data_IF_804347346238
#
_entry.id   IF_804347346238
#
_cell.length_a   1.000
_cell.length_b   1.000
_cell.length_c   1.000
_cell.angle_alpha   90.00
_cell.angle_beta   90.00
_cell.angle_gamma   90.00
#
_symmetry.space_group_name_H-M   'P 1'
#
loop_
_entity.id
_entity.type
_entity.pdbx_description
1 polymer ?
#
# COMPACT_ATOMS: atom_id res chain seq x y z
N UNK A 1 47.33 42.55 8.02
CA UNK A 1 46.14 42.38 7.49
C UNK A 1 45.53 41.29 6.84
N UNK A 2 43.96 41.77 7.89
CA UNK A 2 43.32 40.75 7.97
C UNK A 2 42.05 40.50 6.73
N UNK A 3 42.41 39.87 5.49
CA UNK A 3 40.99 40.23 4.36
C UNK A 3 40.18 40.47 4.97
N UNK A 4 39.45 41.47 4.33
CA UNK A 4 38.16 41.95 4.79
C UNK A 4 36.76 40.24 4.59
N UNK A 5 35.55 40.01 5.13
CA UNK A 5 35.12 38.80 4.86
C UNK A 5 34.16 39.25 3.84
N UNK A 6 34.59 38.36 2.50
CA UNK A 6 33.99 38.60 1.44
C UNK A 6 32.33 37.98 1.04
N UNK A 7 31.71 38.22 2.33
CA UNK A 7 30.30 38.07 2.44
C UNK A 7 29.28 39.15 1.64
N UNK A 8 29.07 38.82 0.59
CA UNK A 8 28.59 39.54 -0.62
C UNK A 8 26.87 39.73 -0.07
N UNK A 9 26.21 38.63 1.02
CA UNK A 9 24.66 38.22 1.13
C UNK A 9 24.85 37.64 2.45
N UNK A 10 23.84 37.95 2.83
CA UNK A 10 23.42 37.49 4.33
C UNK A 10 23.00 35.65 3.89
N UNK A 11 23.56 35.08 5.11
CA UNK A 11 23.81 33.45 5.39
C UNK A 11 22.44 32.73 5.54
N UNK A 12 22.09 31.98 4.83
CA UNK A 12 20.90 31.08 4.62
C UNK A 12 21.59 29.63 4.96
N UNK A 13 20.97 29.12 6.46
CA UNK A 13 21.40 27.62 7.10
C UNK A 13 19.69 27.29 7.29
N UNK A 14 20.06 25.94 6.96
CA UNK A 14 18.60 25.27 7.05
C UNK A 14 19.11 24.04 7.62
N UNK A 15 18.40 23.23 8.38
CA UNK A 15 18.64 22.35 9.51
C UNK A 15 17.32 21.34 9.35
N UNK A 16 17.73 20.14 9.09
CA UNK A 16 16.16 19.27 9.62
C UNK A 16 16.35 19.01 10.72
N UNK A 17 15.16 18.94 11.65
CA UNK A 17 15.00 18.71 12.89
C UNK A 17 14.79 17.23 12.65
N UNK A 18 16.01 16.28 13.49
CA UNK A 18 15.17 14.79 13.89
C UNK A 18 14.75 14.56 15.28
N UNK A 19 14.42 13.49 15.70
CA UNK A 19 13.95 12.91 16.74
C UNK A 19 15.72 12.37 17.66
N UNK A 20 15.95 12.68 18.56
CA UNK A 20 17.76 12.04 19.08
C UNK A 20 17.46 10.81 18.43
N UNK A 21 18.89 10.57 17.76
CA UNK A 21 19.10 9.13 17.97
C UNK A 21 20.02 8.61 18.38
N UNK A 22 19.49 7.57 19.56
CA UNK A 22 20.36 6.69 20.60
C UNK A 22 20.99 5.63 19.23
N UNK A 23 22.11 5.76 18.76
CA UNK A 23 23.49 5.02 18.56
C UNK A 23 23.38 3.80 19.57
N UNK A 24 22.75 3.16 19.30
CA UNK A 24 22.92 1.43 20.05
C UNK A 24 24.08 0.75 19.02
N UNK A 25 25.51 1.17 18.96
CA UNK A 25 26.42 0.71 18.34
C UNK A 25 26.60 -0.46 19.38
N UNK A 26 26.84 -1.62 18.56
CA UNK A 26 27.17 -3.33 19.19
C UNK A 26 28.74 -2.73 20.39
N UNK A 27 28.66 -1.64 21.12
CA UNK A 27 30.10 -1.50 21.55
C UNK A 27 30.26 -2.62 23.16
N UNK A 28 30.78 -3.71 22.41
CA UNK A 28 31.40 -4.66 23.72
C UNK A 28 32.26 -3.73 23.87
N UNK A 29 32.53 -2.42 24.63
CA UNK A 29 33.77 -2.29 25.57
C UNK A 29 33.08 -0.82 25.72
N UNK A 30 33.23 -0.67 27.12
CA UNK A 30 33.14 0.28 28.06
C UNK A 30 33.80 2.27 27.23
N UNK A 31 33.02 3.06 27.33
CA UNK A 31 33.88 4.41 27.33
C UNK A 31 32.71 5.08 27.17
N UNK A 32 32.24 5.91 27.84
CA UNK A 32 31.31 6.66 27.72
C UNK A 32 31.70 8.29 26.83
N UNK A 33 32.01 7.81 25.81
CA UNK A 33 32.22 8.83 24.58
C UNK A 33 30.84 9.47 24.71
N UNK A 34 30.62 10.74 24.50
CA UNK A 34 29.82 11.79 24.15
C UNK A 34 29.41 11.64 23.25
N UNK A 35 27.88 11.12 23.29
CA UNK A 35 27.12 10.03 21.68
C UNK A 35 26.99 11.70 20.80
N UNK A 36 26.91 11.27 19.45
CA UNK A 36 26.78 12.05 18.62
C UNK A 36 25.50 12.21 18.70
N UNK A 37 24.43 11.91 20.25
CA UNK A 37 22.88 12.77 20.08
C UNK A 37 23.13 14.41 19.71
N UNK A 38 24.07 14.97 20.12
CA UNK A 38 24.25 16.88 20.09
C UNK A 38 24.86 17.13 18.75
N UNK A 39 24.91 15.96 17.72
CA UNK A 39 25.18 16.29 16.44
C UNK A 39 24.73 16.59 15.22
N UNK A 40 24.42 17.90 14.49
CA UNK A 40 23.80 17.42 13.35
C UNK A 40 24.03 16.40 12.42
N UNK A 41 23.35 15.91 11.61
CA UNK A 41 23.57 14.58 11.01
C UNK A 41 23.98 15.57 9.54
N UNK A 42 25.24 14.86 8.55
CA UNK A 42 25.73 15.76 7.64
C UNK A 42 24.64 15.37 6.22
N UNK A 43 23.43 14.66 6.58
CA UNK A 43 22.98 14.09 5.30
C UNK A 43 21.37 13.96 6.03
N UNK A 44 20.16 14.07 4.74
CA UNK A 44 19.05 14.40 4.90
C UNK A 44 18.55 12.66 5.68
N UNK A 45 19.89 11.45 5.70
CA UNK A 45 18.91 10.09 5.20
C UNK A 45 17.92 9.54 4.66
N UNK A 46 17.09 8.29 4.83
CA UNK A 46 16.12 7.99 4.42
C UNK A 46 14.93 8.48 5.23
N UNK A 47 13.91 8.80 4.33
CA UNK A 47 12.54 9.55 4.73
C UNK A 47 12.09 8.64 4.29
N UNK A 48 10.70 8.55 4.93
CA UNK A 48 9.82 7.80 4.59
C UNK A 48 8.23 8.11 4.55
N UNK A 49 7.45 7.75 3.75
CA UNK A 49 5.87 8.19 3.42
C UNK A 49 4.90 8.25 4.77
N UNK A 50 4.54 9.21 4.89
CA UNK A 50 3.95 9.60 6.35
C UNK A 50 4.53 9.97 7.55
N UNK A 51 5.89 10.25 7.27
CA UNK A 51 6.59 11.05 7.93
C UNK A 51 6.11 12.08 8.27
N UNK A 52 5.84 13.26 9.53
CA UNK A 52 6.10 14.72 9.64
C UNK A 52 7.54 14.76 9.23
N UNK A 53 7.99 15.78 8.10
CA UNK A 53 8.95 16.57 7.63
C UNK A 53 9.66 17.93 8.22
N UNK A 54 10.38 17.82 9.55
CA UNK A 54 10.67 19.00 10.56
C UNK A 54 11.64 19.74 9.91
N UNK A 55 11.97 21.06 9.56
CA UNK A 55 12.98 21.82 9.16
C UNK A 55 13.05 23.53 10.24
N UNK A 56 14.04 23.70 10.94
CA UNK A 56 14.55 24.65 11.29
C UNK A 56 15.38 25.71 10.13
N UNK A 57 15.19 26.84 10.16
CA UNK A 57 15.52 27.95 8.97
C UNK A 57 15.80 28.56 9.63
N UNK A 58 17.15 29.55 9.38
CA UNK A 58 17.49 30.91 10.04
C UNK A 58 18.94 31.35 8.59
N UNK A 59 18.17 32.59 9.01
CA UNK A 59 18.75 33.28 8.10
C UNK A 59 19.41 34.61 9.06
N UNK A 60 20.86 34.59 8.58
CA UNK A 60 22.15 35.29 9.58
C UNK A 60 22.98 36.25 8.91
N UNK A 61 22.24 37.55 9.53
CA UNK A 61 22.47 39.10 9.23
C UNK A 61 24.61 38.61 9.80
N UNK A 62 25.20 37.95 8.69
CA UNK A 62 26.55 38.12 9.02
C UNK A 62 27.09 40.07 8.52
N UNK A 63 26.79 40.90 8.16
CA UNK A 63 26.82 42.38 8.17
C UNK A 63 27.65 42.92 9.10
N UNK A 64 28.72 43.69 9.03
CA UNK A 64 28.41 44.63 10.52
C UNK A 64 27.25 45.80 10.28
N UNK A 65 26.38 45.61 9.38
CA UNK A 65 25.64 46.55 9.19
C UNK A 65 23.73 46.23 9.66
N UNK A 66 22.39 46.73 10.00
CA UNK A 66 21.52 46.18 10.09
C UNK A 66 21.03 46.18 8.62
N UNK A 67 20.44 44.97 8.51
CA UNK A 67 19.93 45.03 7.46
C UNK A 67 18.08 45.35 7.03
N UNK A 68 17.54 46.04 6.23
CA UNK A 68 15.79 46.58 6.59
C UNK A 68 15.23 45.38 5.21
N UNK A 69 13.42 45.25 6.03
CA UNK A 69 12.81 44.70 5.13
C UNK A 69 12.96 42.84 5.24
N UNK A 70 13.56 42.72 6.00
CA UNK A 70 14.16 41.05 5.63
C UNK A 70 13.05 39.72 5.93
N UNK A 71 12.58 39.50 4.70
CA UNK A 71 11.42 38.51 4.43
C UNK A 71 12.10 36.76 4.26
N UNK A 72 11.10 36.18 5.02
CA UNK A 72 12.03 34.92 5.15
C UNK A 72 10.84 33.87 4.63
N UNK A 73 10.65 32.86 3.77
CA UNK A 73 9.47 32.27 2.85
C UNK A 73 10.37 31.11 2.98
N UNK A 74 9.46 29.60 2.92
CA UNK A 74 9.27 28.40 3.07
C UNK A 74 8.27 27.70 2.50
N UNK A 75 8.58 27.06 1.22
CA UNK A 75 7.66 26.50 0.81
C UNK A 75 8.36 25.07 0.36
N UNK A 76 7.43 23.66 0.15
CA UNK A 76 7.87 22.39 0.30
C UNK A 76 6.98 21.82 -1.17
N UNK A 77 7.67 21.63 -2.40
CA UNK A 77 7.40 20.55 -3.22
C UNK A 77 7.24 19.82 -3.06
N UNK A 78 5.85 18.95 -3.38
CA UNK A 78 5.86 17.30 -3.91
C UNK A 78 5.83 17.50 -5.62
N UNK A 79 5.55 15.86 -5.71
CA UNK A 79 5.68 16.14 -6.92
C UNK A 79 5.04 16.42 -7.47
N UNK A 80 3.37 16.63 -6.93
CA UNK A 80 2.29 16.73 -7.54
C UNK A 80 2.10 18.05 -7.49
N UNK A 81 2.27 18.61 -6.18
CA UNK A 81 1.30 19.47 -5.34
C UNK A 81 2.57 20.70 -4.67
N UNK A 82 2.51 21.90 -4.28
CA UNK A 82 2.92 23.11 -4.14
C UNK A 82 2.75 23.65 -2.93
N UNK A 83 2.99 23.74 -1.11
CA UNK A 83 2.67 24.31 -0.25
C UNK A 83 3.77 25.11 0.37
N UNK A 84 3.04 26.60 0.50
CA UNK A 84 3.57 27.19 1.79
C UNK A 84 3.83 26.45 3.22
N UNK A 85 5.04 26.71 3.40
CA UNK A 85 4.87 26.59 5.05
C UNK A 85 5.13 27.82 5.75
N UNK A 86 4.52 27.69 7.14
CA UNK A 86 4.20 28.71 7.95
C UNK A 86 5.33 27.84 9.45
N UNK A 87 4.95 29.16 10.36
CA UNK A 87 6.85 28.91 11.35
C UNK A 87 5.60 28.05 12.30
N UNK A 88 5.49 27.10 12.77
CA UNK A 88 4.95 25.67 13.32
C UNK A 88 5.55 26.11 15.57
N UNK A 89 6.35 26.86 15.48
CA UNK A 89 7.17 27.08 17.13
C UNK A 89 5.98 27.23 17.74
N UNK A 90 4.91 28.20 17.93
CA UNK A 90 3.93 27.80 19.01
C UNK A 90 3.00 26.80 19.20
N UNK A 91 2.40 26.11 18.25
CA UNK A 91 1.97 24.95 18.03
C UNK A 91 2.83 24.05 18.95
N UNK A 92 3.89 23.81 19.06
CA UNK A 92 4.95 22.81 19.59
C UNK A 92 4.77 23.72 21.14
N UNK A 93 4.13 24.34 21.73
CA UNK A 93 4.55 25.00 23.33
C UNK A 93 6.34 25.76 23.00
N UNK A 94 6.51 25.99 22.03
CA UNK A 94 7.85 27.07 21.86
C UNK A 94 7.87 28.23 21.43
N UNK A 95 8.39 29.15 21.35
CA UNK A 95 8.69 30.62 21.13
C UNK A 95 7.68 31.01 20.58
N UNK A 96 7.56 32.31 20.67
CA UNK A 96 6.46 33.00 19.86
C UNK A 96 7.34 33.25 18.49
N UNK A 97 6.68 32.97 17.36
CA UNK A 97 7.37 33.31 15.97
C UNK A 97 8.00 34.80 16.16
N UNK A 98 9.41 34.65 14.99
CA UNK A 98 9.67 36.28 14.64
C UNK A 98 8.72 36.99 13.92
N UNK A 99 8.58 38.47 13.64
CA UNK A 99 8.00 39.13 12.53
C UNK A 99 8.44 38.90 11.53
N UNK A 100 7.91 38.21 10.27
CA UNK A 100 7.65 38.15 9.48
C UNK A 100 7.19 38.72 8.36
N UNK A 101 7.62 39.71 7.20
CA UNK A 101 8.78 39.71 7.36
C UNK A 101 9.30 40.96 8.67
N UNK A 102 10.32 40.71 9.25
CA UNK A 102 11.14 41.79 10.00
C UNK A 102 11.57 43.04 9.16
N UNK A 103 11.20 44.31 10.22
CA UNK A 103 11.33 45.32 9.30
C UNK A 103 12.98 45.72 9.36
N UNK A 104 13.86 45.76 10.43
CA UNK A 104 14.92 45.40 11.03
C UNK A 104 15.62 44.42 11.52
N UNK A 105 16.70 43.28 10.87
CA UNK A 105 17.69 42.52 11.25
C UNK A 105 18.82 43.09 11.54
N UNK A 106 19.17 43.28 13.19
CA UNK A 106 20.34 43.67 13.68
C UNK A 106 21.95 42.99 12.72
N UNK A 107 22.92 43.63 12.65
CA UNK A 107 24.18 43.10 12.90
C UNK A 107 24.15 41.68 13.90
N UNK A 108 24.61 40.63 13.17
CA UNK A 108 24.90 39.41 13.76
C UNK A 108 23.74 39.18 14.62
N UNK A 109 22.37 39.27 14.43
CA UNK A 109 20.90 38.50 14.51
C UNK A 109 20.53 37.48 13.93
N UNK A 110 19.43 36.66 13.65
CA UNK A 110 19.21 36.54 12.94
C UNK A 110 17.41 35.94 12.83
N UNK A 111 17.22 35.77 11.67
CA UNK A 111 15.85 36.01 11.62
C UNK A 111 15.19 33.99 11.36
N UNK A 112 14.51 33.29 11.99
CA UNK A 112 14.49 32.09 12.59
C UNK A 112 12.97 31.62 11.74
N UNK A 113 12.79 30.44 11.17
CA UNK A 113 11.53 29.94 11.19
C UNK A 113 11.81 28.56 11.26
N UNK A 114 10.74 27.46 11.82
CA UNK A 114 10.95 26.05 12.49
C UNK A 114 9.41 25.40 11.30
N UNK A 115 9.23 25.10 10.70
CA UNK A 115 8.10 24.39 9.69
C UNK A 115 8.26 22.85 9.82
N UNK A 116 6.94 22.75 9.58
CA UNK A 116 6.60 21.13 9.41
C UNK A 116 6.00 20.75 8.69
N UNK A 117 5.64 19.59 8.06
CA UNK A 117 4.69 19.25 7.01
C UNK A 117 4.77 17.61 6.88
N UNK A 118 3.83 17.15 6.85
CA UNK A 118 3.42 15.36 6.63
C UNK A 118 3.81 15.12 5.48
N UNK A 119 4.08 14.57 4.98
CA UNK A 119 4.94 13.97 3.77
C UNK A 119 3.46 13.03 3.36
N UNK A 120 2.57 12.79 2.08
CA UNK A 120 1.54 12.14 1.71
C UNK A 120 2.29 11.47 0.63
N UNK A 121 3.21 11.72 -0.28
CA UNK A 121 3.50 11.65 -1.60
C UNK A 121 5.24 10.44 -1.42
N UNK A 122 5.25 10.03 -2.11
CA UNK A 122 6.54 9.51 -2.55
C UNK A 122 6.97 10.03 -3.78
N UNK A 123 8.48 10.31 -3.57
CA UNK A 123 9.59 10.71 -4.54
C UNK A 123 10.04 11.70 -4.62
N UNK A 124 10.36 12.42 -5.42
CA UNK A 124 11.50 13.39 -5.24
C UNK A 124 10.59 14.75 -4.15
N UNK A 125 11.28 15.37 -3.31
CA UNK A 125 10.52 16.50 -2.71
C UNK A 125 11.32 17.85 -2.67
N UNK A 126 11.06 18.81 -3.02
CA UNK A 126 12.20 20.04 -2.78
C UNK A 126 11.77 21.24 -1.57
N UNK A 127 12.14 21.40 -0.75
CA UNK A 127 12.19 22.42 0.32
C UNK A 127 12.75 23.88 -0.71
N UNK A 128 11.62 24.94 -0.76
CA UNK A 128 12.27 26.26 -1.54
C UNK A 128 12.36 27.27 -0.66
N UNK A 129 13.66 28.04 0.10
CA UNK A 129 13.73 28.68 0.77
C UNK A 129 14.33 30.20 -0.06
N UNK A 130 13.50 31.18 0.84
CA UNK A 130 13.58 32.44 -0.40
C UNK A 130 13.64 33.31 0.88
N UNK A 131 14.64 33.79 0.59
CA UNK A 131 15.18 35.45 1.46
C UNK A 131 14.99 36.39 0.91
N UNK A 132 14.48 37.14 0.86
CA UNK A 132 14.42 39.18 0.53
C UNK A 132 14.77 40.24 1.76
N UNK A 133 15.33 40.77 1.26
CA UNK A 133 16.15 42.06 1.71
C UNK A 133 16.39 43.06 1.25
N UNK A 134 16.61 44.63 1.93
CA UNK A 134 16.96 45.88 0.94
C UNK A 134 18.37 45.72 1.16
N UNK A 135 19.04 45.82 0.28
CA UNK A 135 20.75 45.56 -0.12
C UNK A 135 20.87 47.05 0.90
N UNK A 136 22.06 47.13 1.92
CA UNK A 136 22.13 48.19 2.72
C UNK A 136 23.18 49.55 1.82
N UNK A 137 24.22 48.89 0.72
CA UNK A 137 24.53 50.13 0.00
C UNK A 137 23.54 50.35 -1.15
N UNK A 138 22.93 50.18 -1.41
CA UNK A 138 21.86 50.55 -2.84
C UNK A 138 20.85 50.82 -2.31
N UNK A 139 20.25 50.32 -1.35
CA UNK A 139 18.97 50.34 -0.62
C UNK A 139 17.78 49.92 -2.00
N UNK A 140 18.34 48.91 -2.34
CA UNK A 140 17.85 47.78 -3.97
C UNK A 140 16.88 46.62 -3.23
N UNK A 141 15.73 46.47 -3.58
CA UNK A 141 15.45 45.01 -3.20
C UNK A 141 15.94 43.78 -3.57
N UNK A 142 17.19 43.17 -2.93
CA UNK A 142 17.43 41.60 -3.26
C UNK A 142 16.84 40.34 -2.59
N UNK A 143 17.03 39.46 -3.55
CA UNK A 143 16.40 38.29 -2.77
C UNK A 143 17.81 37.28 -3.20
N UNK A 144 17.49 35.85 -2.49
CA UNK A 144 18.43 34.99 -1.93
C UNK A 144 17.47 33.52 -2.28
N UNK A 145 17.66 32.32 -3.16
CA UNK A 145 16.70 31.33 -3.07
C UNK A 145 17.94 30.39 -3.26
N UNK A 146 17.49 28.97 -2.13
CA UNK A 146 18.17 27.96 -1.76
C UNK A 146 17.29 26.58 -1.91
N UNK A 147 17.43 25.53 -2.87
CA UNK A 147 16.91 24.38 -3.10
C UNK A 147 17.30 23.12 -2.30
N UNK A 148 16.65 22.51 -1.56
CA UNK A 148 16.66 21.12 -1.35
C UNK A 148 16.32 20.43 -1.40
N UNK A 149 16.76 19.10 -2.16
CA UNK A 149 16.15 17.99 -3.05
C UNK A 149 16.55 16.82 -2.21
N UNK A 150 15.26 16.36 -1.73
CA UNK A 150 15.14 14.91 -0.65
C UNK A 150 14.65 13.88 -1.38
N UNK A 151 14.37 12.72 -1.12
CA UNK A 151 13.82 11.14 -1.39
C UNK A 151 13.28 11.07 -0.47
N UNK A 152 11.70 10.85 -0.55
CA UNK A 152 10.70 10.30 0.25
C UNK A 152 10.54 9.08 -0.39
N UNK A 153 10.36 7.65 0.44
CA UNK A 153 10.54 6.27 0.35
C UNK A 153 9.27 5.62 0.53
N UNK A 154 8.91 4.91 0.40
CA UNK A 154 7.65 3.91 0.62
C UNK A 154 8.00 3.38 1.69
N UNK A 155 7.30 3.33 3.69
CA UNK A 155 8.56 2.40 4.62
C UNK A 155 7.58 1.13 4.53
N UNK A 156 6.41 0.97 3.53
CA UNK A 156 5.17 -0.83 3.44
C UNK A 156 4.97 -0.65 2.40
N UNK A 157 5.16 -1.72 1.54
CA UNK A 157 4.54 -3.15 0.70
C UNK A 157 3.09 -3.76 1.46
N UNK A 158 1.67 -2.64 1.03
CA UNK A 158 0.62 -3.42 1.27
C UNK A 158 0.06 -4.14 -0.35
N UNK A 159 -0.27 -5.56 0.14
CA UNK A 159 -0.98 -6.72 -0.80
C UNK A 159 -2.25 -6.94 -0.56
N UNK A 160 -3.06 -6.88 -1.13
CA UNK A 160 -4.40 -7.53 -0.72
C UNK A 160 -5.15 -8.64 -1.48
N UNK A 161 -5.34 -9.66 -0.66
CA UNK A 161 -6.21 -11.13 -1.65
C UNK A 161 -7.31 -10.77 -1.02
N UNK A 162 -8.38 -10.48 -1.79
CA UNK A 162 -9.74 -10.77 -1.49
C UNK A 162 -10.44 -12.00 -2.08
N UNK A 163 -11.38 -12.60 -1.23
CA UNK A 163 -12.03 -13.92 -1.09
C UNK A 163 -13.24 -13.70 -0.57
N UNK A 164 -14.49 -14.00 -1.26
CA UNK A 164 -15.92 -14.19 -1.54
C UNK A 164 -16.35 -15.18 -1.36
N UNK A 165 -17.44 -15.36 0.21
CA UNK A 165 -17.22 -16.92 0.82
C UNK A 165 -18.88 -16.68 1.43
N UNK A 166 -19.83 -17.46 0.76
CA UNK A 166 -21.17 -17.39 1.20
C UNK A 166 -21.70 -15.58 1.52
N UNK A 167 -21.25 -14.54 0.02
CA UNK A 167 -21.53 -13.56 -0.51
C UNK A 167 -20.78 -12.85 0.76
N UNK A 168 -20.19 -12.90 2.05
CA UNK A 168 -18.91 -12.06 2.95
C UNK A 168 -17.70 -12.21 2.19
N UNK A 169 -17.52 -10.91 2.13
CA UNK A 169 -16.17 -10.30 1.37
C UNK A 169 -14.89 -10.51 2.65
N UNK A 170 -14.07 -11.28 2.58
CA UNK A 170 -12.93 -11.66 3.15
C UNK A 170 -12.10 -11.12 2.89
N UNK A 171 -11.16 -9.87 3.27
CA UNK A 171 -9.90 -9.01 2.52
C UNK A 171 -8.65 -8.95 3.55
N UNK A 172 -7.43 -10.20 3.10
CA UNK A 172 -6.33 -10.37 3.60
C UNK A 172 -5.13 -9.60 3.40
N UNK A 173 -4.85 -8.70 3.79
CA UNK A 173 -3.92 -7.01 4.11
C UNK A 173 -2.65 -8.03 4.25
N UNK A 174 -1.77 -8.33 3.47
CA UNK A 174 -0.35 -8.50 3.38
C UNK A 174 0.74 -7.29 3.77
N UNK A 175 1.40 -6.45 4.71
CA UNK A 175 1.89 -5.66 5.28
C UNK A 175 3.52 -6.32 5.32
N UNK A 176 4.35 -6.00 4.36
CA UNK A 176 5.53 -6.09 4.36
C UNK A 176 6.47 -4.80 4.85
N UNK A 177 7.34 -4.90 5.55
CA UNK A 177 8.41 -3.67 5.83
C UNK A 177 9.90 -3.76 4.93
N UNK A 178 9.67 -2.71 4.06
CA UNK A 178 10.82 -2.69 3.08
C UNK A 178 12.18 -1.44 3.60
N UNK A 179 11.86 -1.33 4.61
CA UNK A 179 12.93 -0.24 5.10
C UNK A 179 14.44 -1.26 5.76
N UNK A 180 15.41 -0.27 5.94
CA UNK A 180 16.13 -0.79 6.61
C UNK A 180 16.07 -1.55 7.83
N UNK A 181 15.28 -0.77 8.81
CA UNK A 181 15.06 -0.68 10.26
C UNK A 181 13.83 -1.35 10.52
N UNK A 182 13.89 -1.95 11.94
CA UNK A 182 12.34 -2.29 12.18
C UNK A 182 11.47 -1.33 12.66
N UNK A 183 9.98 -1.40 12.21
CA UNK A 183 8.87 -0.80 12.39
C UNK A 183 8.24 -1.46 13.29
N UNK A 184 7.54 -0.60 13.87
CA UNK A 184 6.18 -1.32 14.89
C UNK A 184 5.19 -0.90 14.51
N UNK A 185 4.41 -1.71 13.85
CA UNK A 185 2.52 -1.26 13.64
C UNK A 185 1.62 -0.96 14.81
N UNK A 186 1.72 0.59 15.19
CA UNK A 186 1.18 0.98 15.88
C UNK A 186 -0.29 0.60 16.03
N UNK A 187 -1.21 1.01 14.80
CA UNK A 187 -2.50 0.82 14.63
C UNK A 187 -2.29 0.44 12.62
N UNK A 188 -3.49 -0.84 12.74
CA UNK A 188 -3.96 -1.80 11.67
C UNK A 188 -5.48 -1.65 11.94
N UNK A 189 -5.89 -0.36 11.01
CA UNK A 189 -7.58 -0.47 10.48
C UNK A 189 -7.62 -0.56 9.17
N UNK A 190 -8.57 -1.15 9.02
CA UNK A 190 -9.86 -1.80 7.97
C UNK A 190 -10.71 -0.40 7.98
N UNK A 191 -11.07 0.35 7.56
CA UNK A 191 -12.30 1.56 7.62
C UNK A 191 -12.97 0.61 6.46
N UNK A 192 -13.98 0.47 6.29
CA UNK A 192 -14.92 0.25 5.30
C UNK A 192 -15.34 1.51 4.89
N UNK A 193 -15.81 1.71 3.13
CA UNK A 193 -17.17 2.00 3.06
C UNK A 193 -18.53 1.68 3.22
N UNK A 194 -19.16 3.04 3.54
CA UNK A 194 -20.66 2.93 3.72
C UNK A 194 -21.18 1.80 2.32
N UNK A 195 -21.99 0.98 2.90
CA UNK A 195 -23.06 0.47 4.20
C UNK A 195 -21.82 -0.75 4.77
N UNK A 196 -20.63 -0.71 4.43
CA UNK A 196 -20.23 -1.89 5.04
C UNK A 196 -19.36 -1.73 5.96
N UNK A 197 -19.50 -3.08 6.80
CA UNK A 197 -18.80 -2.85 8.23
C UNK A 197 -17.45 -3.57 8.40
N UNK A 198 -16.16 -3.46 8.79
CA UNK A 198 -15.32 -4.51 8.81
C UNK A 198 -15.23 -4.79 10.30
N UNK A 199 -14.53 -6.30 10.42
CA UNK A 199 -13.99 -7.08 11.40
C UNK A 199 -13.34 -7.61 11.62
N UNK A 200 -11.72 -7.22 12.41
CA UNK A 200 -10.82 -8.15 12.27
C UNK A 200 -10.81 -9.12 12.68
N UNK A 201 -10.37 -10.46 12.03
CA UNK A 201 -10.22 -11.94 12.41
C UNK A 201 -8.86 -11.76 13.15
N UNK A 202 -8.72 -11.88 14.56
CA UNK A 202 -7.85 -12.42 15.00
C UNK A 202 -7.40 -13.72 15.93
N UNK A 203 -6.18 -13.91 16.12
CA UNK A 203 -6.42 -15.41 15.94
C UNK A 203 -6.10 -15.60 17.48
N UNK A 204 -6.71 -16.73 18.51
CA UNK A 204 -7.46 -16.55 19.65
C UNK A 204 -5.53 -16.71 20.69
N UNK A 205 -4.96 -16.75 20.06
CA UNK A 205 -3.75 -16.94 20.71
C UNK A 205 -2.63 -15.75 20.94
N UNK A 206 -3.09 -14.33 19.82
CA UNK A 206 -2.45 -13.29 19.98
C UNK A 206 -2.35 -12.46 20.52
N UNK A 207 -2.94 -12.09 22.23
CA UNK A 207 -3.10 -11.36 22.84
C UNK A 207 -1.77 -10.72 23.41
N UNK A 208 -0.44 -11.13 23.26
CA UNK A 208 0.65 -10.22 22.72
C UNK A 208 1.08 -9.97 21.57
N UNK A 209 0.28 -9.91 20.46
CA UNK A 209 1.12 -9.07 19.36
C UNK A 209 1.84 -7.97 19.28
N UNK A 210 3.79 -8.83 19.08
CA UNK A 210 4.27 -7.52 18.75
C UNK A 210 4.23 -7.21 17.56
N UNK A 211 3.45 -6.15 17.26
CA UNK A 211 3.73 -5.48 15.78
C UNK A 211 4.93 -4.70 15.64
N UNK A 212 5.86 -5.53 15.66
CA UNK A 212 7.36 -5.35 15.18
C UNK A 212 7.93 -6.06 14.20
N UNK A 213 7.72 -5.27 13.06
CA UNK A 213 7.85 -5.71 11.89
C UNK A 213 9.70 -5.58 11.66
N UNK A 214 10.59 -6.85 11.15
CA UNK A 214 11.77 -6.49 10.67
C UNK A 214 11.46 -6.24 9.25
N UNK A 215 13.05 -5.42 8.34
CA UNK A 215 13.66 -5.52 7.79
C UNK A 215 13.47 -6.58 6.52
N UNK A 216 12.10 -6.62 5.90
CA UNK A 216 12.04 -7.71 4.38
C UNK A 216 10.77 -8.79 5.34
N UNK A 217 10.78 -8.75 6.78
CA UNK A 217 9.23 -10.06 7.33
C UNK A 217 8.34 -8.66 6.42
N UNK A 218 6.86 -9.40 7.13
CA UNK A 218 5.92 -9.19 6.60
C UNK A 218 4.85 -9.84 7.86
N UNK A 219 4.02 -8.80 8.21
CA UNK A 219 3.02 -9.18 8.45
C UNK A 219 1.51 -9.55 7.63
N UNK A 220 0.35 -10.31 8.73
CA UNK A 220 -0.75 -11.19 7.54
C UNK A 220 -2.11 -10.30 8.82
N UNK A 221 -2.95 -9.67 8.10
CA UNK A 221 -4.60 -9.26 8.82
C UNK A 221 -5.13 -9.70 7.81
N UNK A 222 -6.22 -10.58 8.98
CA UNK A 222 -7.46 -10.37 7.70
C UNK A 222 -8.94 -9.56 8.32
N UNK A 223 -9.68 -9.04 7.01
CA UNK A 223 -10.60 -8.29 7.85
C UNK A 223 -12.38 -8.96 7.08
N UNK A 224 -12.91 -9.40 7.98
CA UNK A 224 -13.93 -9.91 7.55
C UNK A 224 -14.96 -8.68 7.26
N UNK A 225 -15.61 -8.15 6.03
CA UNK A 225 -16.32 -7.11 5.99
C UNK A 225 -17.76 -7.65 5.07
N UNK A 226 -18.97 -7.16 5.75
CA UNK A 226 -20.28 -7.37 5.99
C UNK A 226 -21.16 -6.34 5.59
N UNK A 227 -22.37 -6.21 5.01
CA UNK A 227 -23.01 -5.24 5.18
C UNK A 227 -24.52 -6.01 5.09
N UNK A 228 -25.44 -5.70 5.76
CA UNK A 228 -26.95 -6.29 5.77
C UNK A 228 -27.57 -6.42 5.01
N UNK A 229 -27.64 -5.63 3.84
CA UNK A 229 -28.76 -4.96 3.54
C UNK A 229 -27.63 -4.85 2.12
N UNK A 230 -27.28 -5.70 1.39
CA UNK A 230 -26.54 -5.65 0.16
C UNK A 230 -27.01 -6.30 -0.61
N UNK A 231 -27.17 -5.65 -2.11
CA UNK A 231 -27.82 -6.14 -3.09
C UNK A 231 -26.60 -6.42 -3.98
N UNK A 232 -26.72 -8.30 -4.15
CA UNK A 232 -25.62 -8.89 -4.88
C UNK A 232 -25.67 -8.18 -6.32
N UNK A 233 -26.55 -8.09 -6.75
CA UNK A 233 -26.29 -8.12 -8.37
C UNK A 233 -25.23 -6.97 -8.39
N UNK A 234 -25.48 -5.73 -7.61
CA UNK A 234 -24.21 -4.30 -7.99
C UNK A 234 -22.73 -5.17 -7.62
N UNK A 235 -22.19 -5.25 -9.08
CA UNK A 235 -20.59 -5.80 -9.37
C UNK A 235 -19.94 -5.35 -8.35
N UNK A 236 -19.15 -4.28 -9.28
CA UNK A 236 -17.80 -3.96 -8.53
C UNK A 236 -17.80 -2.71 -7.53
N UNK A 237 -17.85 -3.09 -6.08
CA UNK A 237 -18.08 -2.40 -5.00
C UNK A 237 -16.98 -1.66 -4.32
N UNK A 238 -17.06 -0.49 -3.80
CA UNK A 238 -16.13 -0.27 -2.84
C UNK A 238 -15.78 -0.71 -1.47
N UNK A 239 -15.28 -1.83 -1.23
CA UNK A 239 -14.84 -2.31 0.70
C UNK A 239 -14.48 -1.25 1.51
N UNK A 240 -13.65 -0.65 1.57
CA UNK A 240 -12.94 0.29 2.17
C UNK A 240 -11.51 0.24 1.96
N UNK A 241 -10.42 1.04 2.77
CA UNK A 241 -9.02 1.18 2.73
C UNK A 241 -8.98 0.95 4.16
N UNK A 242 -7.44 0.50 4.24
CA UNK A 242 -6.50 -0.07 5.35
C UNK A 242 -5.61 1.32 5.52
N UNK A 243 -5.54 1.30 6.87
CA UNK A 243 -4.58 2.48 7.57
C UNK A 243 -4.22 1.87 8.26
N UNK A 244 -2.40 2.29 8.04
CA UNK A 244 -1.41 1.19 9.36
C UNK A 244 -0.65 2.93 9.51
N UNK A 245 -0.47 2.96 10.81
CA UNK A 245 0.21 3.72 11.42
C UNK A 245 1.53 3.30 12.32
N UNK A 246 2.59 3.64 11.93
CA UNK A 246 3.77 3.06 12.10
C UNK A 246 5.22 3.94 12.46
N UNK A 247 5.62 3.48 14.17
CA UNK A 247 6.72 4.16 14.56
C UNK A 247 8.11 3.33 13.87
N UNK A 248 8.87 4.30 14.26
CA UNK A 248 10.05 3.90 14.16
C UNK A 248 10.54 3.48 15.93
N UNK A 249 12.02 2.79 16.11
CA UNK A 249 12.60 2.99 17.33
C UNK A 249 13.02 3.86 17.94
N UNK A 250 13.08 5.00 17.55
CA UNK A 250 13.44 6.38 17.59
C UNK A 250 12.12 7.34 17.89
N UNK A 251 11.10 6.76 17.48
CA UNK A 251 9.93 7.29 17.62
C UNK A 251 9.54 8.34 16.60
N UNK A 252 10.13 8.28 15.42
CA UNK A 252 9.58 8.64 14.27
C UNK A 252 8.47 7.51 13.52
N UNK A 253 6.92 8.42 13.05
CA UNK A 253 5.82 7.93 13.18
C UNK A 253 5.74 8.35 11.89
N UNK A 254 4.76 7.45 11.35
CA UNK A 254 3.92 7.84 9.92
C UNK A 254 2.46 6.91 9.81
N UNK A 255 1.86 7.73 8.93
CA UNK A 255 0.60 7.11 8.98
C UNK A 255 0.64 6.62 6.93
N UNK A 256 0.43 5.26 6.31
CA UNK A 256 -0.04 4.65 5.30
C UNK A 256 -1.49 4.51 5.01
N UNK A 257 -2.22 5.16 4.22
CA UNK A 257 -3.61 5.03 4.02
C UNK A 257 -3.45 4.19 2.31
N UNK A 258 -3.79 2.93 2.09
CA UNK A 258 -3.79 2.52 0.89
C UNK A 258 -5.16 3.52 -0.20
N UNK A 259 -5.01 3.05 -1.27
CA UNK A 259 -6.15 2.99 -2.36
C UNK A 259 -7.29 1.75 -1.91
N UNK A 260 -8.17 2.32 -2.50
CA UNK A 260 -9.63 1.32 -1.93
C UNK A 260 -10.02 0.49 -2.37
N UNK A 261 -10.05 -0.56 -1.54
CA UNK A 261 -10.34 -2.24 -1.95
C UNK A 261 -11.54 -2.59 -2.71
N UNK A 262 -11.06 -2.84 -3.51
CA UNK A 262 -12.62 -3.23 -4.91
C UNK A 262 -13.15 -4.78 -4.56
N UNK A 263 -14.48 -4.95 -3.91
CA UNK A 263 -14.89 -5.92 -4.36
C UNK A 263 -15.05 -6.51 -5.27
N UNK A 264 -14.17 -7.78 -5.80
CA UNK A 264 -14.09 -8.72 -6.85
C UNK A 264 -15.53 -9.80 -6.88
N UNK A 265 -16.40 -9.13 -7.40
CA UNK A 265 -17.23 -10.07 -7.23
C UNK A 265 -17.28 -10.73 -8.67
N UNK A 266 -16.63 -11.78 -8.92
CA UNK A 266 -16.47 -12.71 -10.48
C UNK A 266 -17.92 -12.44 -10.67
N UNK A 267 -17.96 -12.11 -11.83
CA UNK A 267 -19.23 -12.35 -13.24
C UNK A 267 -19.96 -13.31 -12.71
N UNK A 268 -20.98 -12.96 -12.20
CA UNK A 268 -22.19 -14.23 -11.78
C UNK A 268 -22.49 -14.80 -13.28
N UNK A 269 -20.92 -15.74 -13.31
CA UNK A 269 -21.75 -16.49 -14.87
C UNK A 269 -23.27 -17.09 -14.30
N UNK A 270 -23.37 -16.92 -15.45
CA UNK A 270 -25.10 -17.40 -15.57
C UNK A 270 -25.41 -19.11 -15.71
N UNK A 271 -24.05 -19.63 -16.29
CA UNK A 271 -23.92 -21.30 -15.74
C UNK A 271 -22.67 -21.14 -15.13
N UNK A 272 -22.69 -22.26 -14.28
CA UNK A 272 -21.25 -23.05 -13.86
C UNK A 272 -20.93 -23.98 -13.67
N UNK A 273 -20.05 -24.58 -13.50
CA UNK A 273 -19.88 -26.09 -14.51
C UNK A 273 -18.48 -26.74 -13.02
N UNK A 274 -19.04 -27.86 -12.57
CA UNK A 274 -18.11 -27.69 -11.28
C UNK A 274 -18.11 -30.24 -11.43
N UNK A 275 -16.83 -30.36 -11.92
CA UNK A 275 -16.18 -31.52 -11.37
C UNK A 275 -16.62 -32.41 -9.95
N UNK A 276 -17.50 -32.98 -9.92
CA UNK A 276 -17.31 -33.88 -8.98
C UNK A 276 -17.08 -35.32 -8.67
N UNK A 277 -16.17 -35.80 -8.26
CA UNK A 277 -14.98 -37.37 -8.12
C UNK A 277 -15.42 -37.93 -7.27
N UNK A 278 -15.82 -38.99 -7.60
CA UNK A 278 -16.24 -40.76 -6.40
C UNK A 278 -15.54 -40.64 -5.38
N UNK A 279 -15.40 -40.07 -4.19
CA UNK A 279 -14.42 -40.54 -3.30
C UNK A 279 -14.26 -42.17 -2.92
N UNK A 280 -12.90 -42.86 -2.52
CA UNK A 280 -12.31 -42.02 -3.13
C UNK A 280 -11.48 -42.81 -4.60
N UNK A 281 -11.46 -41.53 -5.17
CA UNK A 281 -11.08 -41.78 -6.62
C UNK A 281 -9.34 -42.52 -6.45
N UNK A 282 -8.86 -44.03 -6.66
CA UNK A 282 -7.26 -44.26 -7.09
C UNK A 282 -7.16 -44.24 -8.95
N UNK A 283 -7.26 -43.28 -9.83
CA UNK A 283 -6.86 -43.44 -10.90
C UNK A 283 -5.99 -44.46 -11.35
N UNK A 284 -6.05 -45.17 -11.97
CA UNK A 284 -4.97 -46.10 -12.53
C UNK A 284 -4.39 -45.26 -14.01
N UNK A 285 -3.00 -45.27 -14.45
CA UNK A 285 -3.20 -45.34 -15.97
C UNK A 285 -3.54 -46.16 -17.03
N UNK A 286 -4.34 -45.51 -17.83
CA UNK A 286 -4.59 -46.71 -18.87
C UNK A 286 -6.08 -47.12 -18.53
N UNK A 287 -6.52 -46.88 -17.44
CA UNK A 287 -7.99 -47.43 -17.01
C UNK A 287 -9.10 -46.34 -17.00
N UNK A 288 -10.30 -46.20 -17.86
CA UNK A 288 -11.04 -45.32 -17.60
C UNK A 288 -11.77 -45.01 -16.32
N UNK A 289 -12.40 -43.41 -16.04
CA UNK A 289 -13.23 -43.60 -14.72
C UNK A 289 -14.37 -42.73 -14.87
N UNK A 290 -15.58 -43.03 -13.96
CA UNK A 290 -16.01 -41.98 -14.41
C UNK A 290 -16.26 -40.91 -13.24
N UNK A 291 -16.74 -39.55 -14.22
CA UNK A 291 -16.49 -38.20 -13.41
C UNK A 291 -18.14 -37.91 -13.04
N UNK A 292 -18.71 -37.45 -12.19
CA UNK A 292 -20.18 -36.62 -12.55
C UNK A 292 -20.08 -35.31 -12.58
N UNK A 293 -20.00 -34.61 -13.51
CA UNK A 293 -20.16 -33.24 -13.84
C UNK A 293 -21.50 -32.66 -13.58
N UNK A 294 -21.45 -31.14 -12.41
CA UNK A 294 -22.37 -31.23 -12.22
C UNK A 294 -22.55 -29.31 -13.01
N UNK A 295 -23.64 -29.01 -13.72
CA UNK A 295 -23.86 -28.40 -14.61
C UNK A 295 -25.00 -27.32 -13.79
N UNK A 296 -24.85 -26.14 -13.44
CA UNK A 296 -25.70 -25.41 -12.52
C UNK A 296 -26.21 -23.93 -13.44
N UNK A 297 -27.39 -23.56 -13.85
CA UNK A 297 -28.11 -22.97 -14.31
C UNK A 297 -28.09 -21.88 -13.37
N UNK A 298 -27.65 -20.50 -13.11
CA UNK A 298 -27.52 -19.30 -11.60
C UNK A 298 -28.43 -18.05 -12.48
N UNK A 299 -28.71 -18.18 -13.70
CA UNK A 299 -29.35 -17.72 -14.38
C UNK A 299 -31.35 -17.51 -14.14
N UNK A 300 -32.13 -16.39 -14.66
CA UNK A 300 -33.23 -16.52 -14.27
C UNK A 300 -34.20 -17.49 -15.55
N UNK A 301 -33.17 -16.85 -17.08
CA UNK A 301 -34.11 -17.94 -18.11
C UNK A 301 -33.21 -19.23 -17.85
N UNK A 302 -34.01 -19.67 -18.67
CA UNK A 302 -33.50 -21.18 -19.34
C UNK A 302 -32.66 -21.18 -20.39
N UNK A 303 -31.71 -21.94 -20.24
CA UNK A 303 -30.57 -22.07 -21.26
C UNK A 303 -30.69 -23.28 -22.00
N UNK A 304 -30.25 -23.85 -22.80
CA UNK A 304 -29.90 -24.76 -23.69
C UNK A 304 -28.28 -25.07 -24.02
N UNK A 305 -28.05 -25.97 -22.97
CA UNK A 305 -26.82 -26.23 -22.54
C UNK A 305 -26.43 -27.75 -23.38
N UNK A 306 -25.01 -27.52 -23.85
CA UNK A 306 -24.40 -28.52 -24.23
C UNK A 306 -23.19 -28.65 -23.33
N UNK A 307 -22.60 -29.66 -22.88
CA UNK A 307 -21.32 -30.37 -22.50
C UNK A 307 -20.48 -30.45 -23.29
N UNK A 308 -18.90 -30.34 -23.32
CA UNK A 308 -18.01 -30.57 -24.59
C UNK A 308 -17.07 -30.76 -23.57
N UNK A 309 -15.96 -31.65 -23.91
CA UNK A 309 -15.05 -31.71 -23.64
C UNK A 309 -13.94 -31.62 -25.00
N UNK A 310 -12.93 -30.60 -24.89
CA UNK A 310 -12.40 -29.94 -25.47
C UNK A 310 -10.53 -30.86 -25.58
N UNK A 311 -10.80 -31.83 -26.27
CA UNK A 311 -9.02 -32.13 -26.33
C UNK A 311 -7.98 -31.24 -26.40
N UNK A 312 -7.85 -30.13 -27.33
CA UNK A 312 -6.82 -29.26 -27.33
C UNK A 312 -6.23 -28.94 -25.86
N UNK A 313 -7.12 -28.91 -25.29
CA UNK A 313 -7.01 -28.63 -23.11
C UNK A 313 -6.81 -29.28 -22.86
N UNK A 314 -7.02 -30.59 -23.12
CA UNK A 314 -6.89 -31.70 -22.06
C UNK A 314 -5.36 -32.07 -22.42
N UNK A 315 -4.97 -32.42 -20.73
CA UNK A 315 -3.42 -33.05 -20.77
C UNK A 315 -3.54 -34.24 -19.17
N UNK A 316 -2.51 -34.63 -19.64
CA UNK A 316 -2.62 -36.38 -18.82
C UNK A 316 -3.78 -36.78 -18.84
N UNK A 317 -4.72 -36.26 -18.28
CA UNK A 317 -6.42 -36.87 -18.39
C UNK A 317 -7.14 -36.42 -19.48
N UNK A 318 -7.64 -37.45 -20.26
CA UNK A 318 -8.19 -37.51 -21.53
C UNK A 318 -9.75 -37.83 -21.12
N UNK A 319 -10.95 -37.15 -22.41
CA UNK A 319 -12.21 -37.75 -22.37
C UNK A 319 -11.93 -39.39 -23.06
N UNK A 320 -12.48 -40.24 -22.63
CA UNK A 320 -12.45 -41.83 -22.79
C UNK A 320 -13.58 -41.97 -23.74
N UNK A 321 -14.70 -40.72 -23.89
CA UNK A 321 -16.28 -41.23 -24.36
C UNK A 321 -16.18 -40.06 -25.36
N UNK A 322 -17.29 -39.56 -24.94
CA UNK A 322 -18.19 -38.45 -26.33
C UNK A 322 -16.88 -36.94 -25.98
N UNK A 323 -17.16 -36.51 -26.76
CA UNK A 323 -16.13 -34.91 -27.29
C UNK A 323 -17.38 -33.98 -26.74
N UNK A 324 -18.84 -34.56 -26.73
CA UNK A 324 -19.74 -32.96 -26.30
C UNK A 324 -20.79 -34.19 -25.89
N UNK A 325 -21.56 -33.82 -25.34
CA UNK A 325 -22.99 -34.15 -24.75
C UNK A 325 -24.00 -32.99 -24.64
N UNK A 326 -25.24 -33.19 -25.03
CA UNK A 326 -26.33 -32.50 -25.31
C UNK A 326 -26.97 -32.45 -23.93
N UNK A 327 -27.38 -31.59 -23.22
CA UNK A 327 -27.47 -31.64 -21.73
C UNK A 327 -29.38 -31.26 -21.82
N UNK A 328 -29.78 -30.56 -23.01
CA UNK A 328 -30.47 -29.76 -23.37
C UNK A 328 -31.18 -28.27 -22.35
N UNK A 329 -32.63 -28.23 -22.35
CA UNK A 329 -32.78 -27.02 -22.09
C UNK A 329 -32.96 -26.87 -20.16
N UNK A 330 -31.94 -26.26 -19.63
CA UNK A 330 -31.57 -26.18 -18.17
C UNK A 330 -32.50 -25.15 -17.59
N UNK A 331 -33.80 -25.34 -17.00
CA UNK A 331 -34.07 -23.94 -16.13
C UNK A 331 -33.41 -23.14 -15.41
N UNK A 332 -33.75 -22.11 -15.30
CA UNK A 332 -33.07 -20.87 -14.64
C UNK A 332 -33.20 -21.32 -12.99
N UNK A 333 -32.30 -21.18 -11.97
CA UNK A 333 -31.87 -21.66 -10.36
C UNK A 333 -32.09 -23.34 -10.54
N UNK A 334 -31.69 -24.08 -11.80
CA UNK A 334 -31.67 -25.19 -11.51
C UNK A 334 -30.21 -25.90 -12.02
N UNK A 335 -30.47 -27.14 -12.18
CA UNK A 335 -28.83 -27.95 -11.86
C UNK A 335 -29.00 -29.20 -12.27
N UNK A 336 -28.00 -30.00 -13.45
CA UNK A 336 -28.19 -31.13 -13.43
C UNK A 336 -27.01 -31.84 -13.65
N UNK A 337 -27.33 -33.11 -13.71
CA UNK A 337 -25.85 -33.74 -13.35
C UNK A 337 -25.77 -34.40 -14.42
N UNK A 338 -24.03 -34.91 -14.96
CA UNK A 338 -23.96 -35.25 -16.38
C UNK A 338 -22.52 -36.45 -15.46
N UNK A 339 -22.82 -37.62 -15.93
CA UNK A 339 -21.75 -38.36 -15.91
C UNK A 339 -20.87 -38.76 -17.38
N UNK A 340 -19.28 -38.81 -17.28
CA UNK A 340 -18.48 -38.16 -17.86
C UNK A 340 -17.47 -39.51 -17.83
N UNK A 341 -16.85 -40.05 -18.75
CA UNK A 341 -15.95 -41.15 -18.69
C UNK A 341 -14.12 -40.56 -18.90
N UNK A 342 -13.64 -40.45 -18.23
CA UNK A 342 -12.01 -39.87 -18.43
C UNK A 342 -11.31 -40.91 -18.43
N UNK A 343 -9.69 -40.56 -19.12
CA UNK A 343 -8.96 -41.60 -19.48
C UNK A 343 -7.74 -41.19 -19.00
N UNK A 344 -7.35 -41.71 -18.37
CA UNK A 344 -5.74 -41.35 -17.53
C UNK A 344 -4.89 -41.61 -18.36
N UNK A 345 -3.57 -40.90 -18.89
CA UNK A 345 -2.65 -41.43 -19.81
C UNK A 345 -1.32 -41.27 -18.84
N UNK A 346 -0.94 -39.98 -18.03
CA UNK A 346 0.28 -39.86 -17.39
C UNK A 346 -0.42 -40.10 -15.68
N UNK A 347 0.87 -40.98 -15.49
CA UNK A 347 1.37 -41.22 -13.28
C UNK A 347 1.21 -39.51 -13.08
N UNK A 348 1.08 -39.44 -11.78
CA UNK A 348 0.95 -38.79 -10.74
C UNK A 348 -0.15 -37.56 -10.55
N UNK A 349 0.36 -36.55 -10.06
CA UNK A 349 -1.20 -35.43 -9.51
C UNK A 349 -1.50 -34.84 -10.79
N UNK A 350 -2.57 -35.14 -11.61
CA UNK A 350 -2.86 -35.20 -13.05
C UNK A 350 -4.37 -33.62 -12.63
N UNK A 351 -4.25 -32.73 -13.24
CA UNK A 351 -5.39 -31.71 -13.22
C UNK A 351 -6.67 -31.76 -14.46
N UNK A 352 -7.73 -32.39 -14.30
CA UNK A 352 -8.84 -32.35 -15.11
C UNK A 352 -8.63 -30.94 -15.75
N UNK A 353 -8.66 -30.67 -17.45
CA UNK A 353 -9.21 -29.76 -17.84
C UNK A 353 -9.93 -29.65 -19.23
N UNK A 354 -10.38 -28.47 -19.91
CA UNK A 354 -10.91 -29.02 -21.55
C UNK A 354 -12.65 -29.03 -21.00
N UNK A 355 -13.37 -28.86 -19.66
CA UNK A 355 -14.50 -29.14 -19.41
C UNK A 355 -15.32 -28.12 -19.66
N UNK A 356 -16.10 -27.57 -20.32
CA UNK A 356 -16.82 -26.63 -20.79
C UNK A 356 -18.34 -26.99 -20.88
N UNK A 357 -19.39 -25.69 -20.25
CA UNK A 357 -20.65 -25.97 -20.91
C UNK A 357 -20.99 -25.06 -21.87
N UNK A 358 -21.73 -24.98 -22.87
CA UNK A 358 -21.73 -24.02 -23.90
C UNK A 358 -23.58 -24.26 -24.19
N UNK A 359 -23.97 -22.61 -24.03
CA UNK A 359 -25.02 -22.33 -24.18
C UNK A 359 -25.46 -22.29 -25.91
N UNK A 360 -26.37 -23.15 -25.93
CA UNK A 360 -26.52 -23.45 -27.48
C UNK A 360 -27.16 -22.31 -28.90
N UNK A 361 -27.75 -21.40 -27.55
CA UNK A 361 -28.68 -20.37 -28.48
C UNK A 361 -28.11 -19.05 -28.32
N UNK A 362 -26.92 -19.13 -27.18
CA UNK A 362 -26.54 -17.08 -27.32
C UNK A 362 -24.57 -17.76 -27.54
N UNK A 363 -24.62 -18.84 -28.00
CA UNK A 363 -23.17 -19.67 -27.93
C UNK A 363 -21.47 -19.19 -27.20
N UNK A 364 -22.45 -18.61 -25.41
CA UNK A 364 -21.61 -18.54 -24.54
C UNK A 364 -21.00 -19.59 -23.83
N UNK A 365 -19.73 -19.69 -23.53
CA UNK A 365 -19.38 -20.85 -22.97
C UNK A 365 -18.83 -20.45 -21.81
N UNK A 366 -19.13 -21.57 -20.98
CA UNK A 366 -18.48 -21.87 -19.45
C UNK A 366 -17.82 -22.56 -18.88
N UNK A 367 -16.54 -22.22 -18.72
CA UNK A 367 -15.06 -22.90 -18.47
C UNK A 367 -15.72 -23.36 -16.65
N UNK A 368 -15.41 -24.43 -16.44
CA UNK A 368 -14.63 -25.21 -15.29
C UNK A 368 -14.29 -24.21 -14.34
N UNK A 369 -14.77 -23.76 -13.15
CA UNK A 369 -14.67 -22.89 -12.13
C UNK A 369 -13.53 -22.92 -10.98
N UNK A 370 -13.41 -23.99 -10.63
CA UNK A 370 -12.49 -25.32 -9.66
C UNK A 370 -11.34 -25.88 -10.20
N UNK A 371 -10.18 -25.58 -10.35
CA UNK A 371 -9.59 -26.48 -10.39
C UNK A 371 -9.63 -28.31 -10.44
N UNK A 372 -9.89 -28.87 -9.97
CA UNK A 372 -9.79 -30.33 -9.90
C UNK A 372 -8.77 -31.41 -10.23
N UNK A 373 -8.36 -32.43 -8.96
CA UNK A 373 -7.07 -32.98 -9.53
C UNK A 373 -7.47 -34.52 -8.68
N UNK A 374 -6.69 -34.93 -9.32
CA UNK A 374 -6.80 -36.72 -9.41
C UNK A 374 -5.32 -37.34 -9.98
N UNK A 375 -5.15 -38.04 -8.32
CA UNK A 375 -3.81 -38.99 -8.03
C UNK A 375 -3.94 -39.66 -9.28
N UNK A 376 -3.24 -40.13 -9.53
CA UNK A 376 -3.00 -41.25 -10.77
C UNK A 376 -1.84 -41.75 -10.95
N UNK A 377 -2.28 -43.34 -10.57
CA UNK A 377 -1.20 -44.10 -10.11
C UNK A 377 -0.64 -44.95 -11.37
#
# INVERSE_FOLDING_TARGET
MATPPTATQPTLKVMRLYKPRLSIEKSYRREFALSNMLLLPDSFGNIYLGETFSSYISVINQFACDLNQVGLTAKLQTPTTRSDLTDKRELRGGTTPPVNPAAVLSAGSNLDMAVEFELSEVGVHTLRVGVSYLDPLTNEPKSLRKFYRFQVLNPLTITFKHVLIQDISFVEAKIQNITQIPLHADTIVFVPSPPFEAQQLTAPDNDNANNLIFPDDSIQCIFKVTAEHLDLSLGTLNLGRLEVNWKSAMGESGRLQTQPVMRKVGSVKEATVTVLLPTPVVAQVGQPFVASVLIQNNGTRAMNLQLQLRRDLMLGILCSSVSHLNVGIVQGKSSVHVSVELLPLIAGLQQIRGVLAVDMDSQVEFAMEKPVYVLVK
#
